data_IF_375450491659
#
_entry.id   IF_375450491659
#
_cell.length_a   1.000
_cell.length_b   1.000
_cell.length_c   1.000
_cell.angle_alpha   90.00
_cell.angle_beta   90.00
_cell.angle_gamma   90.00
#
_symmetry.space_group_name_H-M   'P 1'
#
loop_
_entity.id
_entity.type
_entity.pdbx_description
1 polymer ?
#
# COMPACT_ATOMS: atom_id res chain seq x y z
N UNK A 1 -15.00 18.08 -4.34
CA UNK A 1 -15.41 16.88 -3.35
C UNK A 1 -15.28 15.54 -4.00
N UNK A 2 -15.01 14.48 -3.80
CA UNK A 2 -14.51 13.50 -4.77
C UNK A 2 -15.95 12.64 -4.86
N UNK A 3 -16.27 11.67 -5.91
CA UNK A 3 -17.22 11.16 -6.57
C UNK A 3 -17.09 9.84 -6.25
N UNK A 4 -17.62 8.91 -6.69
CA UNK A 4 -17.76 7.09 -6.37
C UNK A 4 -17.07 6.70 -7.13
N UNK A 5 -17.16 7.34 -8.73
CA UNK A 5 -15.96 6.79 -9.63
C UNK A 5 -14.73 7.05 -9.12
N UNK A 6 -14.74 8.24 -8.93
CA UNK A 6 -12.92 9.06 -8.62
C UNK A 6 -12.25 7.56 -7.03
N UNK A 7 -13.44 7.48 -6.15
CA UNK A 7 -12.82 6.37 -5.41
C UNK A 7 -12.68 4.92 -5.90
N UNK A 8 -13.65 4.76 -6.45
CA UNK A 8 -13.72 3.37 -6.86
C UNK A 8 -12.31 3.18 -7.94
N UNK A 9 -11.46 3.80 -8.63
CA UNK A 9 -10.77 3.78 -9.55
C UNK A 9 -9.52 4.23 -8.68
N UNK A 10 -9.63 5.09 -7.49
CA UNK A 10 -8.56 5.30 -6.73
C UNK A 10 -8.01 4.36 -5.80
N UNK A 11 -9.02 3.53 -5.34
CA UNK A 11 -9.09 1.99 -4.63
C UNK A 11 -7.65 1.13 -5.29
N UNK A 12 -8.26 1.18 -6.75
CA UNK A 12 -7.07 0.79 -7.61
C UNK A 12 -5.64 0.49 -7.39
N UNK A 13 -5.55 2.44 -7.51
CA UNK A 13 -4.49 2.66 -7.70
C UNK A 13 -4.04 2.58 -6.20
N UNK A 14 -4.46 2.06 -5.10
CA UNK A 14 -4.18 2.11 -3.58
C UNK A 14 -3.64 0.44 -3.86
N UNK A 15 -4.39 -0.13 -4.39
CA UNK A 15 -4.16 -1.95 -4.41
C UNK A 15 -2.88 -1.62 -5.12
N UNK A 16 -2.42 -1.23 -6.06
CA UNK A 16 -1.06 -1.61 -7.19
C UNK A 16 -0.03 -1.08 -6.11
N UNK A 17 0.02 -0.03 -6.00
CA UNK A 17 0.83 1.10 -4.86
C UNK A 17 1.22 -0.19 -3.54
N UNK A 18 0.41 -0.73 -2.71
CA UNK A 18 0.79 -1.54 -1.84
C UNK A 18 0.92 -3.13 -2.52
N UNK A 19 0.77 -3.46 -3.40
CA UNK A 19 0.79 -4.92 -4.14
C UNK A 19 2.78 -4.95 -4.44
N UNK A 20 2.87 -3.88 -5.27
CA UNK A 20 3.48 -3.76 -6.36
C UNK A 20 5.28 -4.03 -5.30
N UNK A 21 5.20 -3.41 -4.25
CA UNK A 21 6.15 -4.16 -3.29
C UNK A 21 6.25 -5.81 -3.30
N UNK A 22 5.42 -6.75 -2.60
CA UNK A 22 5.21 -7.85 -2.87
C UNK A 22 5.92 -8.60 -3.71
N UNK A 23 5.91 -9.07 -4.92
CA UNK A 23 6.63 -9.33 -6.05
C UNK A 23 7.94 -9.16 -6.22
N UNK A 24 8.61 -7.60 -5.63
CA UNK A 24 9.89 -7.03 -5.96
C UNK A 24 10.68 -7.70 -3.92
N UNK A 25 9.91 -7.91 -3.05
CA UNK A 25 10.40 -8.56 -2.07
C UNK A 25 10.35 -10.08 -1.98
N UNK A 26 9.16 -10.35 -2.32
CA UNK A 26 9.59 -12.47 -2.66
C UNK A 26 10.40 -12.61 -3.68
N UNK A 27 10.96 -12.17 -4.71
CA UNK A 27 11.80 -12.18 -5.79
C UNK A 27 13.10 -12.32 -5.07
N UNK A 28 13.71 -11.60 -4.46
CA UNK A 28 14.79 -10.99 -3.37
C UNK A 28 15.50 -12.59 -2.96
N UNK A 29 14.47 -13.39 -2.28
CA UNK A 29 14.61 -14.47 -2.05
C UNK A 29 15.61 -15.16 -2.64
N UNK A 30 15.92 -14.82 -4.36
CA UNK A 30 16.90 -15.31 -4.69
C UNK A 30 17.72 -14.37 -4.75
N UNK A 31 19.19 -14.95 -4.60
CA UNK A 31 20.17 -14.45 -5.11
C UNK A 31 20.28 -13.23 -6.41
N UNK A 32 19.90 -13.63 -7.50
CA UNK A 32 19.75 -13.15 -8.64
C UNK A 32 18.89 -12.71 -8.89
N UNK A 33 17.83 -12.05 -8.07
CA UNK A 33 17.24 -10.57 -7.89
C UNK A 33 16.65 -10.17 -6.89
N UNK A 34 17.94 -10.29 -6.12
CA UNK A 34 17.76 -9.52 -4.74
C UNK A 34 17.97 -7.66 -4.83
N UNK A 35 18.80 -7.52 -5.44
CA UNK A 35 18.99 -6.07 -5.95
C UNK A 35 18.44 -5.34 -5.79
N UNK A 36 16.93 -5.35 -6.84
CA UNK A 36 15.94 -3.81 -6.03
C UNK A 36 15.38 -4.04 -4.98
N UNK A 37 15.18 -5.12 -4.42
CA UNK A 37 14.55 -5.23 -3.09
C UNK A 37 15.51 -4.21 -1.81
N UNK A 38 16.60 -4.80 -2.41
CA UNK A 38 17.57 -4.73 -1.12
C UNK A 38 18.17 -2.98 -1.44
N UNK A 39 18.03 -2.35 -2.78
CA UNK A 39 18.37 -1.10 -2.90
C UNK A 39 17.19 -0.17 -2.41
N UNK A 40 15.74 -0.60 -3.01
CA UNK A 40 15.04 -0.55 -2.20
C UNK A 40 15.10 0.02 -0.88
N UNK A 41 14.85 -0.94 0.06
CA UNK A 41 15.18 -1.00 1.09
C UNK A 41 16.48 -0.06 1.80
N UNK A 42 17.46 0.19 1.06
CA UNK A 42 18.57 1.10 1.21
C UNK A 42 18.20 2.52 1.42
N UNK A 43 17.76 2.81 0.03
CA UNK A 43 16.43 3.86 0.19
C UNK A 43 15.79 4.72 1.43
N UNK A 44 14.93 3.40 1.87
CA UNK A 44 13.75 3.66 2.89
C UNK A 44 14.29 4.26 4.04
N UNK A 45 15.80 3.34 4.24
CA UNK A 45 16.34 3.10 5.58
C UNK A 45 17.81 4.57 5.62
N UNK A 46 18.14 4.70 4.49
CA UNK A 46 18.94 6.35 4.20
C UNK A 46 20.03 6.52 5.86
N UNK A 47 20.98 6.46 5.57
CA UNK A 47 21.63 6.78 3.86
C UNK A 47 22.05 5.35 2.99
N UNK A 48 22.27 5.55 1.97
CA UNK A 48 22.17 4.84 1.00
C UNK A 48 23.93 4.01 1.67
N UNK A 49 23.94 2.81 1.93
CA UNK A 49 24.98 2.19 2.27
C UNK A 49 25.03 1.12 2.56
N UNK A 50 24.33 0.18 1.82
CA UNK A 50 24.58 -1.13 1.30
C UNK A 50 23.42 -1.92 2.36
N UNK A 51 23.19 -1.36 3.74
CA UNK A 51 21.85 -2.14 4.23
C UNK A 51 20.23 -2.04 3.96
N UNK A 52 20.02 -3.02 3.83
CA UNK A 52 19.91 -4.22 5.09
C UNK A 52 20.75 -5.42 3.67
N UNK A 53 21.70 -6.19 4.46
CA UNK A 53 22.42 -7.17 3.37
C UNK A 53 21.01 -8.45 3.18
N UNK A 54 21.34 -9.12 1.96
CA UNK A 54 20.40 -10.26 1.52
C UNK A 54 21.15 -11.24 1.74
N UNK A 55 22.48 -12.13 2.32
CA UNK A 55 23.44 -12.76 2.69
C UNK A 55 22.58 -13.58 3.65
N UNK A 56 21.88 -13.37 4.47
CA UNK A 56 21.47 -13.86 5.81
C UNK A 56 19.94 -14.75 5.55
N UNK A 57 19.39 -16.08 6.15
CA UNK A 57 18.28 -16.96 5.75
C UNK A 57 16.88 -16.01 5.87
N UNK A 58 17.57 -15.41 7.38
CA UNK A 58 16.64 -14.59 8.59
C UNK A 58 15.84 -13.45 6.95
N UNK A 59 16.60 -12.42 6.73
CA UNK A 59 16.42 -11.47 5.99
C UNK A 59 15.35 -11.96 4.65
N UNK A 60 15.46 -13.35 4.55
CA UNK A 60 15.58 -13.93 2.75
C UNK A 60 13.64 -14.01 3.64
N UNK A 61 13.83 -14.81 4.42
CA UNK A 61 12.03 -15.25 5.44
C UNK A 61 11.28 -13.90 5.12
N UNK A 62 12.07 -13.19 6.04
CA UNK A 62 11.00 -12.19 6.28
C UNK A 62 10.43 -11.08 4.98
N UNK A 63 11.72 -11.18 4.34
CA UNK A 63 11.24 -11.02 2.65
C UNK A 63 10.04 -11.44 1.94
N UNK A 64 10.54 -12.67 2.06
CA UNK A 64 9.27 -13.70 1.67
C UNK A 64 7.50 -13.53 2.15
N UNK A 65 7.68 -12.92 3.37
CA UNK A 65 6.64 -12.81 4.34
C UNK A 65 6.08 -11.36 3.79
N UNK A 66 6.71 -10.60 4.08
CA UNK A 66 6.25 -9.36 3.66
C UNK A 66 5.81 -9.23 2.10
N UNK A 67 6.60 -9.52 1.06
CA UNK A 67 6.21 -9.84 -0.12
C UNK A 67 4.88 -10.69 -0.13
N UNK A 68 4.71 -11.80 0.33
CA UNK A 68 3.40 -12.31 0.43
C UNK A 68 2.41 -11.70 0.97
N UNK A 69 2.43 -11.21 1.91
CA UNK A 69 1.04 -9.87 2.54
C UNK A 69 1.01 -8.84 1.91
N UNK A 70 1.86 -7.99 0.97
CA UNK A 70 1.66 -6.99 0.34
C UNK A 70 1.08 -7.69 -0.78
N UNK A 71 1.37 -8.37 -1.68
CA UNK A 71 0.49 -8.88 -2.62
C UNK A 71 -1.19 -9.38 -2.12
N UNK A 72 -1.42 -9.98 -0.99
CA UNK A 72 -2.37 -10.36 -0.82
C UNK A 72 -3.17 -9.29 -0.72
N UNK A 73 -2.83 -8.13 0.36
CA UNK A 73 -3.38 -7.04 0.90
C UNK A 73 -3.48 -6.17 -0.35
N UNK A 74 -2.66 -6.14 -1.79
CA UNK A 74 -2.92 -5.20 -2.67
C UNK A 74 -3.93 -6.35 -3.83
N UNK A 75 -4.16 -7.22 -3.78
CA UNK A 75 -5.04 -8.55 -4.04
C UNK A 75 -6.83 -7.96 -3.46
N UNK A 76 -6.66 -7.75 -1.89
CA UNK A 76 -7.97 -7.82 -1.05
C UNK A 76 -8.73 -6.16 -1.42
N UNK A 77 -7.80 -5.25 -1.83
CA UNK A 77 -8.29 -4.00 -1.91
C UNK A 77 -8.67 -4.02 -3.19
N UNK A 78 -7.99 -4.57 -4.46
CA UNK A 78 -8.74 -4.12 -5.57
C UNK A 78 -10.01 -5.04 -5.72
N UNK A 79 -10.37 -6.50 -5.05
CA UNK A 79 -11.41 -7.12 -5.41
C UNK A 79 -12.32 -6.60 -4.49
N UNK A 80 -12.46 -5.59 -3.81
CA UNK A 80 -12.76 -4.61 -2.50
C UNK A 80 -13.63 -3.47 -3.66
N UNK A 81 -12.36 -2.85 -4.66
CA UNK A 81 -12.67 -2.26 -5.45
C UNK A 81 -13.85 -2.82 -6.59
N UNK A 82 -13.56 -3.84 -6.89
CA UNK A 82 -14.11 -4.38 -8.49
C UNK A 82 -15.68 -5.02 -7.63
N UNK A 83 -15.36 -5.51 -6.90
CA UNK A 83 -16.66 -6.64 -6.33
C UNK A 83 -17.62 -5.87 -4.95
N UNK A 84 -17.37 -5.23 -4.33
CA UNK A 84 -18.15 -4.88 -3.50
C UNK A 84 -18.29 -3.19 -3.04
N UNK A 85 -17.72 -2.13 -3.62
CA UNK A 85 -17.40 -0.99 -3.74
C UNK A 85 -18.77 -0.25 -3.99
N UNK A 86 -19.58 -1.03 -5.16
CA UNK A 86 -20.84 -0.41 -5.75
C UNK A 86 -21.75 -0.26 -4.55
N UNK A 87 -21.72 -1.85 -3.87
CA UNK A 87 -22.52 -2.21 -2.73
C UNK A 87 -22.65 -1.12 -1.42
N UNK A 88 -21.24 -0.99 -1.28
CA UNK A 88 -21.04 -0.21 -0.12
C UNK A 88 -19.65 0.49 0.42
N UNK A 89 -19.89 1.82 -0.54
CA UNK A 89 -18.65 2.57 -0.91
C UNK A 89 -18.17 3.25 -0.13
N UNK A 90 -18.89 3.54 1.21
CA UNK A 90 -18.74 3.73 2.91
C UNK A 90 -17.50 2.70 3.48
N UNK A 91 -18.95 1.62 4.11
CA UNK A 91 -17.95 0.56 4.01
C UNK A 91 -16.59 0.09 3.43
N UNK A 92 -16.09 -0.06 2.59
CA UNK A 92 -15.04 -0.34 2.05
C UNK A 92 -13.87 1.06 1.74
N UNK A 93 -14.19 2.13 2.05
CA UNK A 93 -13.65 3.44 1.84
C UNK A 93 -12.98 3.49 3.62
N UNK A 94 -13.80 3.17 4.78
CA UNK A 94 -13.23 3.11 6.03
C UNK A 94 -12.50 2.25 6.14
N UNK A 95 -12.31 0.33 5.97
CA UNK A 95 -12.09 -0.45 5.74
C UNK A 95 -10.44 -0.80 5.09
N UNK A 96 -10.16 0.06 3.79
CA UNK A 96 -9.09 0.42 3.87
C UNK A 96 -8.66 1.38 4.32
N UNK A 97 -8.63 2.99 4.63
CA UNK A 97 -8.69 3.73 5.49
C UNK A 97 -7.90 3.43 6.73
N UNK A 98 -8.94 2.70 7.63
CA UNK A 98 -8.46 1.74 8.49
C UNK A 98 -7.63 1.31 8.88
N UNK A 99 -7.51 0.34 7.26
CA UNK A 99 -6.32 -0.56 7.42
C UNK A 99 -4.76 0.43 7.25
N UNK A 100 -5.14 0.87 6.47
CA UNK A 100 -3.90 1.69 6.11
C UNK A 100 -3.05 2.44 7.50
N UNK A 101 -4.20 3.11 8.56
CA UNK A 101 -3.69 4.20 9.64
C UNK A 101 -2.80 2.58 9.83
N UNK A 102 -3.74 1.65 10.38
CA UNK A 102 -3.00 0.92 11.09
C UNK A 102 -1.75 0.23 10.98
N UNK A 103 -1.70 0.05 9.67
CA UNK A 103 -0.13 -0.48 9.00
C UNK A 103 1.02 0.69 9.12
N UNK A 104 0.67 1.71 8.62
CA UNK A 104 1.48 3.07 8.91
C UNK A 104 1.93 3.38 10.53
N UNK A 105 0.85 3.29 11.60
CA UNK A 105 1.44 3.00 12.73
C UNK A 105 2.49 2.04 13.24
N UNK A 106 2.01 0.58 13.20
CA UNK A 106 3.00 -0.50 13.46
C UNK A 106 4.19 -0.32 12.29
N UNK A 107 4.05 -0.04 11.13
CA UNK A 107 4.93 0.38 10.70
C UNK A 107 6.42 1.10 11.01
N UNK A 108 5.81 1.95 11.13
CA UNK A 108 6.64 3.48 11.61
C UNK A 108 7.24 3.12 13.06
N UNK A 109 6.40 2.72 13.81
CA UNK A 109 6.82 2.06 14.87
C UNK A 109 8.07 1.33 14.44
N UNK A 110 7.72 -0.12 14.33
CA UNK A 110 8.36 -0.55 14.04
C UNK A 110 9.95 -0.07 13.07
N UNK A 111 9.95 0.67 12.16
CA UNK A 111 11.14 1.02 11.86
C UNK A 111 11.65 2.14 12.46
N UNK A 112 11.67 3.13 13.67
CA UNK A 112 11.85 3.96 14.77
C UNK A 112 12.42 2.85 15.70
N UNK A 113 11.61 1.90 16.18
CA UNK A 113 12.41 0.63 17.28
C UNK A 113 13.38 0.09 16.79
N UNK A 114 13.67 -0.38 15.37
CA UNK A 114 14.58 -0.85 14.99
C UNK A 114 15.74 -0.19 13.96
N UNK A 115 15.65 1.43 14.67
CA UNK A 115 16.89 2.56 14.00
C UNK A 115 16.69 2.92 12.81
N UNK A 116 15.56 2.55 11.95
CA UNK A 116 15.35 3.17 10.97
C UNK A 116 14.04 3.83 10.52
N UNK A 117 14.27 5.28 11.18
CA UNK A 117 13.45 5.91 11.45
C UNK A 117 13.21 6.97 10.22
N UNK A 118 13.67 6.72 9.32
CA UNK A 118 13.93 7.78 7.76
C UNK A 118 12.49 7.18 7.16
N UNK A 119 12.22 5.55 7.70
CA UNK A 119 11.31 4.86 6.65
C UNK A 119 9.70 5.29 7.44
N UNK A 120 9.95 5.84 8.38
CA UNK A 120 8.53 7.19 8.83
C UNK A 120 7.99 8.31 7.83
N UNK A 121 9.26 8.53 7.07
CA UNK A 121 8.68 9.90 5.98
C UNK A 121 8.36 9.00 4.89
N UNK A 122 8.94 7.86 4.60
CA UNK A 122 8.43 6.87 3.13
C UNK A 122 6.63 6.70 3.42
N UNK A 123 6.52 6.08 4.96
CA UNK A 123 5.46 5.68 5.34
C UNK A 123 4.13 6.51 5.07
N UNK A 124 4.98 8.04 5.18
CA UNK A 124 3.66 9.34 5.38
C UNK A 124 3.73 9.28 3.56
N UNK A 125 4.10 9.12 2.75
CA UNK A 125 4.55 9.16 1.52
C UNK A 125 3.07 8.35 0.80
N UNK A 126 3.86 7.27 1.15
CA UNK A 126 2.83 5.79 0.94
C UNK A 126 1.15 5.80 1.22
N UNK A 127 1.60 6.17 2.66
CA UNK A 127 -0.28 6.73 3.24
C UNK A 127 -0.95 7.57 2.45
N UNK A 128 -0.13 8.52 2.24
CA UNK A 128 -0.91 9.90 1.45
C UNK A 128 -1.20 9.01 -0.18
N UNK A 129 -0.81 8.47 -0.53
CA UNK A 129 -0.50 7.75 -1.82
C UNK A 129 -1.89 6.32 -2.00
N UNK A 130 -2.06 5.93 -0.49
CA UNK A 130 -2.90 4.71 -0.36
C UNK A 130 -4.36 5.54 -0.84
N UNK A 131 -4.38 6.16 0.34
CA UNK A 131 -5.31 6.92 0.99
C UNK A 131 -6.59 8.16 -0.39
N UNK A 132 -5.60 8.60 -0.76
CA UNK A 132 -5.53 9.90 -1.83
C UNK A 132 -7.04 10.64 -1.43
N UNK A 133 -7.88 10.70 -2.60
CA UNK A 133 -8.93 11.00 -2.30
C UNK A 133 -10.13 10.81 -0.71
N UNK A 134 -9.87 9.04 -0.73
CA UNK A 134 -10.65 8.87 0.45
C UNK A 134 -10.51 9.19 1.74
N UNK A 135 -9.65 10.50 2.32
CA UNK A 135 -9.87 11.07 3.44
C UNK A 135 -11.46 11.53 4.03
N UNK A 136 -12.05 11.80 2.91
CA UNK A 136 -13.66 11.53 3.17
C UNK A 136 -14.94 11.37 2.12
N UNK A 137 -15.45 11.08 2.79
CA UNK A 137 -16.62 10.28 2.17
C UNK A 137 -16.64 10.88 0.73
N UNK A 138 -17.17 9.94 -0.42
CA UNK A 138 -17.34 10.27 -1.71
C UNK A 138 -19.12 10.46 -1.51
N UNK A 139 -19.02 11.13 -3.11
CA UNK A 139 -20.63 11.33 -3.28
C UNK A 139 -20.94 10.36 -4.88
N UNK A 140 -22.31 10.33 -4.70
CA UNK A 140 -22.71 10.11 -6.32
C UNK A 140 -22.40 11.18 -7.08
N UNK A 141 -21.67 10.81 -8.18
CA UNK A 141 -21.55 11.79 -9.98
C UNK A 141 -22.93 12.19 -10.32
N UNK A 142 -23.14 13.30 -10.54
CA UNK A 142 -24.26 14.15 -10.63
C UNK A 142 -24.94 14.02 -12.05
N UNK A 143 -24.06 12.93 -12.81
CA UNK A 143 -24.58 12.83 -14.03
C UNK A 143 -25.44 11.51 -13.97
N UNK A 144 -27.07 11.81 -13.78
CA UNK A 144 -28.51 11.03 -14.29
C UNK A 144 -29.64 12.20 -13.72
N UNK A 145 -30.01 13.02 -13.86
CA UNK A 145 -31.06 13.92 -13.77
C UNK A 145 -30.94 14.57 -15.06
N UNK A 146 -31.40 14.13 -16.51
CA UNK A 146 -31.75 14.45 -17.45
C UNK A 146 -33.02 14.12 -17.30
N UNK A 147 -33.83 15.89 -17.32
CA UNK A 147 -34.74 16.14 -16.99
C UNK A 147 -36.41 15.48 -17.82
N UNK A 148 -37.45 15.05 -17.15
CA UNK A 148 -38.11 14.25 -17.87
C UNK A 148 -38.90 15.86 -18.82
N UNK A 149 -39.16 15.30 -19.82
CA UNK A 149 -39.88 16.00 -21.40
C UNK A 149 -41.13 15.25 -21.84
#
# INVERSE_FOLDING_TARGET
MATHATHKSWLRIAAVVIGFFGPVLTLATLPATNEPARFGLDVLTWPIDGFPDYSSEEIRFLSALAGGFLVGWGVTVWMLSALVYDLAPEAVRRSVVTGAWAWFLFDSLGSVTSGQWPNVLWNILVLLAIVGPMWRPAHPSTKAQGNPA
#
